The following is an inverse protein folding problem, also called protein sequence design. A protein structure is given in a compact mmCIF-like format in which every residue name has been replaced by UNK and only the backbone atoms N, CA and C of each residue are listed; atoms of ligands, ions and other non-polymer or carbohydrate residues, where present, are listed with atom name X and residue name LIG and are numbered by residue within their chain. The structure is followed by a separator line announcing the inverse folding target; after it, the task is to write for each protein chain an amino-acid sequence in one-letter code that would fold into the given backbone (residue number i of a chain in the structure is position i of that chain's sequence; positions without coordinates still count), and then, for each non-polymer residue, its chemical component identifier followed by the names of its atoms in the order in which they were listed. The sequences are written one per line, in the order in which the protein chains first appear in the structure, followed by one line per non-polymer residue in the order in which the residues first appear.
data_IF_699337148290
#
_entry.id   IF_699337148290
#
_cell.length_a   1.000
_cell.length_b   1.000
_cell.length_c   1.000
_cell.angle_alpha   90.00
_cell.angle_beta   90.00
_cell.angle_gamma   90.00
#
_symmetry.space_group_name_H-M   'P 1'
#
loop_
_entity.id
_entity.type
_entity.pdbx_description
1 polymer ?
#
# COMPACT_ATOMS: atom_id res chain seq x y z
N UNK A 1 -26.21 -17.05 3.11
CA UNK A 1 -26.10 -15.30 3.65
C UNK A 1 -24.82 -15.04 4.20
N UNK A 2 -24.10 -14.17 3.81
CA UNK A 2 -23.07 -13.41 4.09
C UNK A 2 -23.37 -13.03 5.56
N UNK A 3 -22.31 -12.81 6.82
CA UNK A 3 -22.50 -12.33 8.01
C UNK A 3 -22.63 -10.75 7.33
N UNK A 4 -23.02 -10.01 8.79
CA UNK A 4 -23.30 -8.71 8.39
C UNK A 4 -21.69 -7.90 8.40
N UNK A 5 -20.78 -8.43 8.69
CA UNK A 5 -19.51 -8.44 9.04
C UNK A 5 -18.86 -8.68 7.26
N UNK A 6 -18.90 -9.57 7.27
CA UNK A 6 -18.92 -9.79 5.84
C UNK A 6 -19.02 -8.73 4.90
N UNK A 7 -20.42 -8.30 4.79
CA UNK A 7 -21.39 -7.53 3.33
C UNK A 7 -20.61 -6.24 4.24
N UNK A 8 -20.14 -5.88 4.85
CA UNK A 8 -19.18 -4.52 5.35
C UNK A 8 -17.71 -4.59 4.59
N UNK A 9 -17.40 -5.48 4.62
CA UNK A 9 -15.78 -5.75 4.14
C UNK A 9 -16.02 -5.50 2.83
N UNK A 10 -17.03 -6.60 2.17
CA UNK A 10 -17.50 -5.95 0.29
C UNK A 10 -17.91 -4.67 0.05
N UNK A 11 -18.38 -3.82 0.77
CA UNK A 11 -18.82 -2.70 0.78
C UNK A 11 -17.46 -1.54 0.40
N UNK A 12 -16.73 -2.34 1.72
CA UNK A 12 -15.33 -1.31 1.98
C UNK A 12 -14.50 -1.45 0.14
N UNK A 13 -14.44 -3.06 0.01
CA UNK A 13 -13.63 -3.26 -1.25
C UNK A 13 -14.26 -2.60 -2.34
N UNK A 14 -15.86 -2.95 -2.74
CA UNK A 14 -16.20 -1.87 -3.89
C UNK A 14 -15.83 -0.49 -3.74
N UNK A 15 -16.22 0.31 -2.50
CA UNK A 15 -16.31 1.66 -2.73
C UNK A 15 -14.75 1.97 -3.04
N UNK A 16 -13.64 0.93 -2.55
CA UNK A 16 -12.30 1.44 -2.98
C UNK A 16 -12.27 1.09 -4.14
N UNK A 17 -12.98 0.56 -4.98
CA UNK A 17 -12.85 0.25 -6.67
C UNK A 17 -13.09 1.26 -7.26
N UNK A 18 -13.80 2.37 -6.68
CA UNK A 18 -14.48 3.36 -7.27
C UNK A 18 -13.54 4.20 -7.62
N UNK A 19 -12.64 3.94 -6.71
CA UNK A 19 -11.68 5.14 -6.63
C UNK A 19 -10.44 5.24 -7.96
N UNK A 20 -10.10 6.30 -8.26
CA UNK A 20 -8.70 6.44 -9.62
C UNK A 20 -7.35 5.79 -8.75
N UNK A 21 -6.88 5.28 -9.39
CA UNK A 21 -5.41 4.99 -9.19
C UNK A 21 -4.78 5.49 -8.47
N UNK A 22 -4.65 6.61 -9.06
CA UNK A 22 -3.81 7.54 -8.77
C UNK A 22 -4.15 9.39 -8.10
N UNK A 23 -2.96 9.92 -8.13
CA UNK A 23 -3.82 10.89 -7.24
C UNK A 23 -3.92 10.90 -5.87
N UNK A 24 -4.05 12.44 -5.34
CA UNK A 24 -4.41 12.45 -4.13
C UNK A 24 -5.43 12.30 -3.89
N UNK A 25 -6.27 12.59 -4.51
CA UNK A 25 -8.07 12.20 -4.25
C UNK A 25 -7.96 10.72 -4.50
N UNK A 26 -7.33 9.79 -4.87
CA UNK A 26 -7.51 8.67 -5.70
C UNK A 26 -6.58 7.33 -4.86
N UNK A 27 -6.54 6.45 -5.05
CA UNK A 27 -6.39 5.27 -4.28
C UNK A 27 -4.61 5.27 -3.42
N UNK A 28 -3.70 5.72 -4.67
CA UNK A 28 -2.62 6.29 -3.79
C UNK A 28 -2.62 7.26 -2.95
N UNK A 29 -3.42 8.50 -2.99
CA UNK A 29 -3.54 10.02 -1.95
C UNK A 29 -4.48 9.02 -0.35
N UNK A 30 -5.51 7.61 -0.30
CA UNK A 30 -6.15 6.93 0.87
C UNK A 30 -4.77 6.27 1.22
N UNK A 31 -3.74 5.77 0.62
CA UNK A 31 -2.45 5.12 1.11
C UNK A 31 -1.68 6.02 2.50
N UNK A 32 -1.76 7.16 1.54
CA UNK A 32 -0.69 8.20 1.63
C UNK A 32 -1.32 8.79 3.01
N UNK A 33 -2.67 9.19 2.85
CA UNK A 33 -3.50 9.60 4.41
C UNK A 33 -3.75 8.84 5.47
N UNK A 34 -4.06 7.44 4.86
CA UNK A 34 -3.87 6.18 5.71
C UNK A 34 -2.63 5.81 6.70
N UNK A 35 -1.41 6.04 5.87
CA UNK A 35 0.08 6.08 6.80
C UNK A 35 0.49 7.29 7.38
N UNK A 36 -0.03 8.26 7.36
CA UNK A 36 0.20 9.21 8.07
C UNK A 36 -0.88 9.45 9.51
N UNK A 37 -1.96 8.87 9.51
CA UNK A 37 -2.68 8.70 10.55
C UNK A 37 -2.14 7.67 11.58
N UNK A 38 -2.07 6.55 10.99
CA UNK A 38 -1.21 5.53 11.70
C UNK A 38 0.46 5.84 12.22
N UNK A 39 1.10 6.49 10.99
CA UNK A 39 2.30 6.40 11.94
C UNK A 39 2.78 8.35 12.35
N UNK A 40 1.89 8.93 12.00
CA UNK A 40 1.92 10.47 12.30
C UNK A 40 3.19 11.46 11.58
N UNK A 41 3.22 10.82 10.36
CA UNK A 41 4.66 11.44 9.61
C UNK A 41 4.06 11.61 8.16
N UNK A 42 4.08 12.65 8.16
CA UNK A 42 3.15 13.48 6.53
C UNK A 42 4.37 12.53 5.38
N UNK A 43 3.58 12.34 4.27
CA UNK A 43 3.73 11.51 3.22
C UNK A 43 3.00 12.64 2.19
N UNK A 44 4.31 12.35 0.74
CA UNK A 44 4.31 12.86 -0.29
C UNK A 44 4.10 12.26 -1.46
N UNK A 45 3.29 12.10 -2.66
CA UNK A 45 2.97 11.37 -3.55
C UNK A 45 4.10 11.47 -4.42
N UNK A 46 4.67 10.31 -5.33
CA UNK A 46 5.57 10.87 -6.60
C UNK A 46 4.58 11.60 -8.05
N UNK A 47 5.22 12.27 -8.12
CA UNK A 47 4.49 12.50 -9.47
C UNK A 47 4.62 11.86 -10.95
N UNK A 48 3.12 11.96 -11.42
CA UNK A 48 3.41 11.24 -12.70
C UNK A 48 5.03 11.14 -13.38
N UNK A 49 5.15 9.93 -14.28
CA UNK A 49 6.38 9.70 -14.96
C UNK A 49 7.46 10.17 -14.46
N UNK A 50 7.44 10.02 -12.64
CA UNK A 50 8.84 10.30 -11.84
C UNK A 50 8.52 9.67 -10.74
N UNK A 51 8.05 8.20 -11.27
CA UNK A 51 8.11 7.11 -9.40
C UNK A 51 8.80 6.21 -9.16
N UNK A 52 10.12 6.53 -9.69
CA UNK A 52 11.19 5.58 -9.68
C UNK A 52 11.12 4.92 -7.96
N UNK A 53 10.09 3.70 -8.38
CA UNK A 53 9.86 2.52 -7.24
C UNK A 53 8.98 2.79 -6.24
N UNK A 54 8.53 3.84 -6.17
CA UNK A 54 7.18 4.24 -5.32
C UNK A 54 5.99 5.23 -5.74
N UNK A 55 4.82 4.74 -5.06
CA UNK A 55 4.10 5.97 -5.46
C UNK A 55 3.97 7.14 -4.94
N UNK A 56 4.52 6.74 -3.60
CA UNK A 56 4.89 8.14 -2.30
C UNK A 56 5.82 7.51 -1.19
N UNK A 57 5.84 8.35 -0.40
CA UNK A 57 7.39 8.24 0.69
C UNK A 57 6.75 9.44 1.74
N UNK A 58 7.63 9.39 2.80
CA UNK A 58 7.48 9.98 4.14
C UNK A 58 8.00 11.95 3.52
N UNK A 59 7.60 12.43 4.06
CA UNK A 59 7.99 14.24 3.71
C UNK A 59 9.31 14.26 4.77
N UNK A 60 10.20 13.54 5.61
CA UNK A 60 11.13 13.70 6.60
C UNK A 60 12.01 12.31 5.61
N UNK A 61 13.30 12.13 5.88
CA UNK A 61 13.76 11.15 5.43
C UNK A 61 13.72 9.92 6.41
N UNK A 62 13.74 8.99 5.80
CA UNK A 62 13.91 7.81 6.16
C UNK A 62 13.76 6.48 6.06
N UNK A 63 11.76 6.68 6.60
CA UNK A 63 11.23 6.01 7.28
C UNK A 63 10.62 4.60 6.99
N UNK A 64 9.62 5.26 5.89
CA UNK A 64 8.77 4.58 4.99
C UNK A 64 8.45 5.22 3.55
N UNK A 65 8.42 4.57 3.02
CA UNK A 65 7.82 4.64 1.22
C UNK A 65 6.74 3.37 0.92
N UNK A 66 5.98 3.42 0.04
CA UNK A 66 4.75 3.23 -0.75
C UNK A 66 4.65 3.02 -1.65
N UNK A 67 3.53 2.02 -2.16
CA UNK A 67 3.41 1.57 -3.50
C UNK A 67 1.99 1.25 -3.34
N UNK A 68 0.94 1.68 -4.38
CA UNK A 68 -0.40 1.65 -4.14
C UNK A 68 -0.44 0.80 -5.79
N UNK A 69 -1.93 -0.52 -5.60
CA UNK A 69 -2.40 -1.15 -6.30
C UNK A 69 -3.77 -1.37 -6.19
N UNK A 70 -4.56 -0.70 -7.02
CA UNK A 70 -5.60 -1.00 -7.62
C UNK A 70 -6.07 -2.02 -8.57
N UNK A 71 -6.58 -3.18 -7.88
CA UNK A 71 -7.06 -4.50 -8.87
C UNK A 71 -7.88 -5.25 -8.28
N UNK A 72 -9.24 -5.68 -9.20
CA UNK A 72 -10.00 -6.65 -8.63
C UNK A 72 -9.88 -7.55 -8.78
N UNK A 73 -8.90 -8.30 -9.70
CA UNK A 73 -8.70 -9.74 -9.66
C UNK A 73 -7.62 -10.12 -8.83
N UNK A 74 -6.45 -9.74 -10.32
CA UNK A 74 -5.01 -10.30 -9.78
C UNK A 74 -4.09 -9.14 -10.04
N UNK A 75 -3.22 -9.07 -9.05
CA UNK A 75 -1.84 -8.48 -9.09
C UNK A 75 -0.60 -8.62 -9.78
N UNK A 76 -0.74 -8.22 -11.27
CA UNK A 76 0.19 -8.62 -12.02
C UNK A 76 1.67 -8.56 -11.30
N UNK A 77 2.77 -9.50 -11.49
CA UNK A 77 4.07 -9.64 -11.08
C UNK A 77 5.21 -8.33 -11.56
N UNK A 78 4.57 -8.41 -12.68
CA UNK A 78 5.53 -7.43 -13.08
C UNK A 78 5.50 -5.53 -12.85
N UNK A 79 4.20 -5.38 -12.04
CA UNK A 79 3.85 -4.21 -11.83
C UNK A 79 3.99 -3.59 -10.33
N UNK A 80 4.66 -4.84 -9.68
CA UNK A 80 5.46 -4.86 -8.24
C UNK A 80 6.75 -4.99 -7.90
N UNK A 81 7.57 -6.13 -8.54
CA UNK A 81 8.48 -6.78 -8.74
C UNK A 81 9.82 -6.34 -8.94
N UNK A 82 9.63 -5.22 -10.00
CA UNK A 82 10.64 -3.84 -10.15
C UNK A 82 10.82 -2.82 -9.28
N UNK A 83 10.03 -2.47 -8.03
CA UNK A 83 9.73 -1.46 -7.38
C UNK A 83 10.83 -1.39 -6.19
N UNK A 84 11.11 -2.33 -5.61
CA UNK A 84 12.43 -2.22 -4.92
C UNK A 84 13.73 -2.34 -5.50
N UNK A 85 13.91 -2.85 -6.61
CA UNK A 85 14.84 -2.81 -7.10
C UNK A 85 15.03 -1.69 -8.29
N UNK A 86 14.23 -0.58 -8.82
CA UNK A 86 14.11 0.81 -8.97
C UNK A 86 14.22 1.75 -7.26
N UNK A 87 13.68 1.72 -6.44
CA UNK A 87 14.08 2.32 -5.36
C UNK A 87 15.70 2.05 -4.67
N UNK A 88 16.32 1.07 -4.94
CA UNK A 88 17.46 1.37 -4.09
C UNK A 88 18.72 1.94 -4.93
N UNK A 89 18.16 1.82 -6.85
CA UNK A 89 19.24 2.27 -7.27
C UNK A 89 19.56 4.07 -7.10
N UNK A 90 18.65 4.41 -6.50
CA UNK A 90 18.79 6.12 -5.87
C UNK A 90 18.83 6.41 -4.54
N UNK A 91 18.55 5.42 -4.05
CA UNK A 91 18.94 5.89 -2.31
C UNK A 91 20.08 5.04 -1.41
N UNK A 92 20.19 5.24 -0.40
CA UNK A 92 21.48 4.76 0.53
C UNK A 92 20.18 4.12 1.56
N UNK A 93 19.63 3.06 2.01
CA UNK A 93 18.62 2.84 2.84
C UNK A 93 18.55 1.31 3.59
N UNK A 94 19.53 1.37 4.60
CA UNK A 94 19.55 0.46 5.55
C UNK A 94 18.05 0.53 6.54
N UNK A 95 17.38 1.24 6.85
CA UNK A 95 15.96 1.29 7.55
C UNK A 95 14.99 1.50 7.51
N UNK A 96 14.67 1.57 5.96
CA UNK A 96 13.51 2.30 5.16
C UNK A 96 12.25 0.99 5.19
N UNK A 97 11.27 1.21 5.33
CA UNK A 97 9.84 -0.09 5.57
C UNK A 97 9.32 0.58 4.41
N UNK A 98 9.32 -0.42 3.05
CA UNK A 98 8.26 -0.44 1.83
C UNK A 98 6.84 -1.09 2.05
N UNK A 99 5.99 -0.36 1.80
CA UNK A 99 4.30 -0.92 2.16
C UNK A 99 3.97 -0.79 0.80
N UNK A 100 3.46 -2.43 0.64
CA UNK A 100 2.27 -2.31 -0.44
C UNK A 100 0.97 -2.08 0.16
N UNK A 101 0.40 -1.56 -0.65
CA UNK A 101 -1.41 -1.61 -0.38
C UNK A 101 -2.10 -1.53 -1.50
N UNK A 102 -2.66 -3.29 -1.54
CA UNK A 102 -3.25 -4.10 -2.51
C UNK A 102 -5.06 -4.02 -1.96
N UNK A 103 -5.99 -3.67 -3.26
CA UNK A 103 -7.10 -4.12 -2.86
C UNK A 103 -7.67 -5.64 -3.83
N UNK A 104 -6.51 -6.37 -3.87
CA UNK A 104 -7.19 -8.02 -3.95
C UNK A 104 -5.50 -8.60 -3.07
N UNK A 105 -6.09 -10.06 -3.45
CA UNK A 105 -4.94 -10.98 -2.79
C UNK A 105 -3.45 -10.72 -3.32
N UNK A 106 -2.36 -10.72 -2.43
CA UNK A 106 -1.08 -10.81 -3.05
C UNK A 106 -0.67 -11.95 -3.16
N UNK A 107 -0.63 -12.94 -4.16
CA UNK A 107 0.32 -14.54 -3.94
C UNK A 107 0.89 -14.90 -3.50
N UNK A 108 0.67 -15.87 -2.79
CA UNK A 108 2.00 -16.33 -1.38
C UNK A 108 3.54 -15.99 -2.17
N UNK A 109 3.96 -16.45 -3.17
CA UNK A 109 5.04 -16.55 -3.97
C UNK A 109 5.25 -14.99 -4.27
N UNK A 110 4.72 -14.05 -4.46
CA UNK A 110 4.94 -12.95 -4.89
C UNK A 110 5.00 -12.42 -3.55
N UNK A 111 4.58 -12.10 -2.53
CA UNK A 111 4.58 -11.77 -1.17
C UNK A 111 5.95 -12.46 -0.53
N UNK A 112 6.67 -13.60 -0.76
CA UNK A 112 7.92 -13.88 -0.38
C UNK A 112 9.02 -13.12 -1.37
N UNK A 113 8.91 -13.36 -2.48
CA UNK A 113 9.48 -12.66 -3.52
C UNK A 113 10.02 -10.97 -2.88
N UNK A 114 8.90 -10.54 -3.16
CA UNK A 114 9.39 -9.15 -2.78
C UNK A 114 10.10 -8.66 -0.75
N UNK A 115 9.68 -9.80 -0.03
CA UNK A 115 10.78 -9.55 1.19
C UNK A 115 11.62 -10.63 1.03
N UNK A 116 12.13 -11.38 0.04
CA UNK A 116 13.25 -11.24 -0.36
C UNK A 116 14.40 -10.48 -0.68
N UNK A 117 13.41 -9.63 -1.56
CA UNK A 117 14.43 -8.38 -2.53
C UNK A 117 14.37 -7.28 -1.62
N UNK A 118 13.50 -7.12 -0.67
CA UNK A 118 13.52 -6.10 0.55
C UNK A 118 14.84 -6.52 1.26
N UNK A 119 14.89 -7.84 1.57
CA UNK A 119 15.80 -8.03 2.70
C UNK A 119 17.29 -8.02 2.32
N UNK A 120 17.50 -8.19 1.16
CA UNK A 120 18.57 -7.95 0.04
C UNK A 120 19.36 -6.69 0.27
N UNK A 121 18.02 -5.79 0.61
CA UNK A 121 18.56 -4.04 0.86
C UNK A 121 18.74 -3.73 1.59
N UNK A 122 18.11 -4.10 2.85
CA UNK A 122 18.07 -3.80 4.11
C UNK A 122 16.66 -3.19 4.11
N UNK A 123 15.90 -3.46 3.98
CA UNK A 123 14.10 -3.11 3.66
C UNK A 123 13.47 -3.91 4.08
N UNK A 124 12.98 -3.48 5.18
CA UNK A 124 11.38 -4.01 5.76
C UNK A 124 9.94 -4.12 4.97
N UNK A 125 9.72 -4.77 4.09
CA UNK A 125 8.64 -4.98 3.19
C UNK A 125 7.29 -5.37 4.12
N UNK A 126 6.20 -4.11 4.18
CA UNK A 126 5.09 -4.45 4.97
C UNK A 126 3.44 -4.40 3.73
N UNK A 127 3.24 -5.77 3.79
CA UNK A 127 2.17 -5.95 2.48
C UNK A 127 0.28 -6.16 3.60
N UNK A 128 0.21 -4.97 2.63
CA UNK A 128 -1.15 -4.58 3.44
C UNK A 128 -2.33 -4.87 2.39
N UNK A 129 -2.65 -6.17 2.37
CA UNK A 129 -3.69 -6.79 0.85
C UNK A 129 -4.97 -7.25 1.47
N UNK A 130 -5.63 -7.74 -0.04
CA UNK A 130 -7.04 -8.51 0.40
C UNK A 130 -7.38 -10.06 0.66
N UNK A 131 -6.42 -10.38 1.27
CA UNK A 131 -5.93 -11.90 1.83
C UNK A 131 -7.67 -12.01 2.44
N UNK A 132 -7.95 -13.06 2.25
CA UNK A 132 -9.26 -14.04 2.98
C UNK A 132 -8.99 -13.89 4.04
N UNK A 133 -8.86 -13.55 5.01
CA UNK A 133 -8.89 -13.61 6.76
C UNK A 133 -9.86 -13.02 7.42
N UNK A 134 -9.82 -12.83 8.62
CA UNK A 134 -11.27 -12.26 9.60
C UNK A 134 -11.37 -10.88 9.10
N UNK A 135 -10.16 -10.30 9.10
CA UNK A 135 -10.17 -9.15 8.40
C UNK A 135 -9.31 -8.76 7.54
N UNK A 136 -9.20 -8.21 6.08
CA UNK A 136 -8.10 -8.28 5.14
C UNK A 136 -6.89 -6.77 5.84
N UNK A 137 -6.05 -6.97 5.53
CA UNK A 137 -5.03 -6.13 6.30
C UNK A 137 -4.98 -5.02 5.75
N UNK A 138 -5.70 -4.26 4.86
CA UNK A 138 -5.65 -3.18 3.83
C UNK A 138 -6.55 -2.60 4.46
N UNK A 139 -7.83 -3.73 4.66
CA UNK A 139 -9.01 -2.82 5.49
C UNK A 139 -8.68 -2.30 7.04
N UNK A 140 -7.95 -3.58 7.83
CA UNK A 140 -7.47 -3.09 9.17
C UNK A 140 -6.60 -1.64 8.93
N UNK A 141 -5.93 -1.76 8.34
CA UNK A 141 -5.21 -0.42 8.40
C UNK A 141 -5.96 0.89 7.78
N UNK A 142 -7.03 1.07 6.78
CA UNK A 142 -8.14 2.10 6.85
C UNK A 142 -8.63 2.40 7.72
N UNK A 143 -9.31 1.19 8.16
CA UNK A 143 -9.94 1.52 9.71
C UNK A 143 -9.68 1.84 10.59
N UNK A 144 -8.00 1.91 11.15
CA UNK A 144 -7.00 2.72 12.01
C UNK A 144 -7.12 4.21 11.38
N UNK A 145 -6.79 4.40 10.12
CA UNK A 145 -6.47 5.59 9.42
C UNK A 145 -7.41 6.81 9.35
N UNK A 146 -8.90 6.26 9.24
CA UNK A 146 -10.06 6.58 9.62
C UNK A 146 -9.84 7.59 10.93
N UNK A 147 -9.51 8.69 10.55
CA UNK A 147 -9.91 9.67 11.88
C UNK A 147 -11.55 10.20 10.95
N UNK A 148 -12.39 10.44 12.37
CA UNK A 148 -14.02 10.51 11.86
C UNK A 148 -13.97 11.78 11.24
N UNK A 149 -14.64 11.51 10.44
CA UNK A 149 -14.90 12.35 9.39
C UNK A 149 -16.24 13.18 10.54
N UNK A 150 -15.74 14.48 11.10
CA UNK A 150 -16.45 15.43 11.46
C UNK A 150 -17.68 16.08 10.90
N UNK A 151 -18.47 16.21 11.23
CA UNK A 151 -19.40 17.40 10.59
C UNK A 151 -19.56 18.25 11.03
#
# INVERSE_FOLDING_TARGET
MPSTLETHIENLSTALSELKATGDDGFEGLIAVTLNAITGIPFRLANSGYQRGVDGKSAFEGAVAFEGKLYTNDLPRKDVLSKIPDLVRHNDHADLVWVLGATCTVPSQLADDLRADGAKEGIGVLILDWVPSDFPRLAVALAMGGGKVED
#
